data_IF_703619527907
#
_entry.id   IF_703619527907
#
_cell.length_a   1.000
_cell.length_b   1.000
_cell.length_c   1.000
_cell.angle_alpha   90.00
_cell.angle_beta   90.00
_cell.angle_gamma   90.00
#
_symmetry.space_group_name_H-M   'P 1'
#
loop_
_entity.id
_entity.type
_entity.pdbx_description
1 polymer ?
#
# COMPACT_ATOMS: atom_id res chain seq x y z
N UNK A 1 10.69 -12.61 -2.01
CA UNK A 1 8.92 -12.42 -1.32
C UNK A 1 8.98 -11.49 -0.03
N UNK A 2 9.84 -12.07 1.01
CA UNK A 2 9.54 -10.54 2.07
C UNK A 2 10.55 -9.15 2.03
N UNK A 3 11.74 -9.05 1.02
CA UNK A 3 11.98 -7.85 0.54
C UNK A 3 10.60 -7.03 -0.02
N UNK A 4 10.24 -7.65 -1.49
CA UNK A 4 8.45 -7.42 -2.36
C UNK A 4 8.31 -6.90 -1.32
N UNK A 5 7.20 -7.87 -0.61
CA UNK A 5 6.59 -6.80 0.15
C UNK A 5 7.01 -5.50 0.84
N UNK A 6 7.84 -6.00 1.80
CA UNK A 6 8.71 -4.53 2.17
C UNK A 6 8.61 -3.24 1.39
N UNK A 7 9.24 -3.57 0.01
CA UNK A 7 9.36 -2.74 -0.73
C UNK A 7 7.47 -1.94 -1.40
N UNK A 8 6.91 -2.85 -1.35
CA UNK A 8 5.42 -2.88 -1.66
C UNK A 8 4.77 -1.27 -0.72
N UNK A 9 4.99 -2.19 0.54
CA UNK A 9 4.05 -1.31 1.64
C UNK A 9 5.07 -0.24 2.11
N UNK A 10 6.44 -0.09 2.09
CA UNK A 10 7.29 1.51 2.01
C UNK A 10 6.50 2.73 0.79
N UNK A 11 6.36 1.89 -0.58
CA UNK A 11 5.92 2.65 -1.82
C UNK A 11 4.40 3.40 -0.92
N UNK A 12 3.55 2.42 -0.45
CA UNK A 12 2.13 3.06 0.02
C UNK A 12 2.34 3.79 0.96
N UNK A 13 3.29 3.49 2.36
CA UNK A 13 3.64 4.83 3.20
C UNK A 13 3.95 5.79 2.49
N UNK A 14 4.91 6.18 1.85
CA UNK A 14 5.15 7.00 1.48
C UNK A 14 4.38 8.12 0.49
N UNK A 15 3.37 7.47 -0.18
CA UNK A 15 2.10 8.12 -0.99
C UNK A 15 1.44 8.31 0.00
N UNK A 16 1.01 7.53 1.06
CA UNK A 16 0.39 8.23 1.71
C UNK A 16 0.76 9.66 2.93
N UNK A 17 2.14 9.24 3.10
CA UNK A 17 2.50 10.23 3.75
C UNK A 17 3.07 11.79 2.99
N UNK A 18 3.67 11.90 2.06
CA UNK A 18 3.60 12.43 1.12
C UNK A 18 1.80 13.62 0.60
N UNK A 19 0.78 12.42 0.45
CA UNK A 19 -0.91 13.16 0.29
C UNK A 19 -1.09 13.70 1.20
N UNK A 20 -0.93 13.34 2.63
CA UNK A 20 -1.03 13.54 4.34
C UNK A 20 -0.72 14.71 4.43
N UNK A 21 1.35 15.17 4.24
CA UNK A 21 1.84 16.06 4.58
C UNK A 21 1.79 17.40 3.53
N UNK A 22 1.38 17.14 2.32
CA UNK A 22 0.71 18.16 1.04
C UNK A 22 -0.69 18.55 1.85
N UNK A 23 -1.52 17.53 2.01
CA UNK A 23 -3.23 18.37 2.94
C UNK A 23 -2.77 18.81 4.07
N UNK A 24 -1.58 18.93 5.09
CA UNK A 24 -1.70 19.33 6.57
C UNK A 24 -1.35 20.44 5.99
N UNK A 25 -0.17 20.86 4.98
CA UNK A 25 0.49 22.28 5.01
C UNK A 25 -0.64 22.74 4.09
N UNK A 26 -1.27 22.87 3.44
CA UNK A 26 -2.23 23.84 2.36
C UNK A 26 -3.53 24.03 3.64
N UNK A 27 -4.40 22.82 4.21
CA UNK A 27 -5.24 23.25 5.19
C UNK A 27 -4.40 24.37 6.44
N UNK A 28 -3.39 24.06 6.72
CA UNK A 28 -2.52 25.36 7.80
C UNK A 28 -2.47 26.68 7.29
N UNK A 29 -2.17 26.32 5.99
CA UNK A 29 -1.96 27.75 4.83
C UNK A 29 -3.92 28.67 4.86
N UNK A 30 -4.67 27.72 4.41
CA UNK A 30 -6.27 28.23 4.16
C UNK A 30 -6.41 28.50 5.79
N UNK A 31 -6.38 28.00 6.65
CA UNK A 31 -6.67 28.25 8.38
C UNK A 31 -6.31 29.43 8.34
N UNK A 32 -4.95 29.69 8.13
CA UNK A 32 -4.06 31.01 8.40
C UNK A 32 -4.72 32.47 7.53
N UNK A 33 -4.64 31.90 6.66
CA UNK A 33 -5.48 33.01 5.43
C UNK A 33 -7.02 33.69 5.60
N UNK A 34 -7.95 32.46 6.69
CA UNK A 34 -9.22 33.02 6.83
C UNK A 34 -9.27 33.29 7.89
N UNK A 35 -8.35 33.03 8.85
CA UNK A 35 -8.66 34.08 10.17
C UNK A 35 -8.17 35.53 9.75
N UNK A 36 -7.22 35.75 9.00
CA UNK A 36 -6.83 36.78 8.65
C UNK A 36 -7.94 37.63 7.85
N UNK A 37 -8.56 37.01 7.12
CA UNK A 37 -9.76 37.82 6.51
C UNK A 37 -11.23 37.95 7.33
N UNK A 38 -10.99 37.14 8.83
CA UNK A 38 -11.76 37.82 9.77
C UNK A 38 -11.58 39.22 10.30
N UNK A 39 -10.02 39.28 10.70
CA UNK A 39 -9.61 40.25 11.16
C UNK A 39 -10.03 41.30 10.34
N UNK A 40 -9.78 41.41 8.82
CA UNK A 40 -10.25 42.44 7.73
C UNK A 40 -11.46 43.01 8.09
N UNK A 41 -12.60 42.23 7.99
CA UNK A 41 -13.98 41.97 8.37
C UNK A 41 -14.11 42.91 9.70
N UNK A 42 -13.34 42.75 10.72
CA UNK A 42 -13.56 43.69 12.08
C UNK A 42 -13.04 44.91 11.58
N UNK A 43 -12.19 45.32 11.25
CA UNK A 43 -11.60 46.76 10.52
C UNK A 43 -12.99 47.56 9.92
N UNK A 44 -13.75 46.47 9.03
CA UNK A 44 -15.07 47.31 8.51
C UNK A 44 -15.57 47.93 9.24
N UNK A 45 -16.07 46.88 10.41
CA UNK A 45 -16.60 47.49 11.49
C UNK A 45 -16.52 49.24 11.80
N UNK A 46 -15.49 49.02 11.90
CA UNK A 46 -14.99 50.33 12.50
C UNK A 46 -15.05 51.59 11.52
N UNK A 47 -14.93 50.82 9.99
CA UNK A 47 -15.44 52.29 8.76
C UNK A 47 -16.79 52.31 8.53
N UNK A 48 -17.40 51.40 8.97
CA UNK A 48 -19.02 51.70 8.82
C UNK A 48 -19.63 52.61 10.13
N UNK A 49 -18.71 52.68 11.38
CA UNK A 49 -18.72 53.53 12.61
C UNK A 49 -18.46 54.60 12.47
N UNK A 50 -17.21 54.67 11.51
CA UNK A 50 -16.98 56.13 11.29
C UNK A 50 -18.06 57.32 10.23
N UNK A 51 -18.22 56.46 9.45
CA UNK A 51 -19.36 56.95 8.21
C UNK A 51 -20.68 57.13 9.06
N UNK A 52 -21.17 56.49 9.52
CA UNK A 52 -22.57 56.46 10.58
C UNK A 52 -22.24 57.93 11.59
N UNK A 53 -21.23 57.78 12.28
CA UNK A 53 -21.27 58.60 13.05
C UNK A 53 -20.56 59.92 12.32
N UNK A 54 -20.36 60.07 11.26
CA UNK A 54 -20.07 61.39 10.40
C UNK A 54 -21.35 62.22 9.91
N UNK A 55 -21.73 60.70 9.20
CA UNK A 55 -23.36 61.18 8.65
C UNK A 55 -24.19 61.73 9.41
N UNK A 56 -24.33 61.04 10.81
CA UNK A 56 -25.13 61.92 11.74
C UNK A 56 -25.34 63.30 12.28
N UNK A 57 -23.64 63.84 12.40
CA UNK A 57 -23.19 65.12 12.77
C UNK A 57 -24.02 66.03 11.93
N UNK A 58 -23.34 65.41 10.21
CA UNK A 58 -23.61 66.34 9.10
C UNK A 58 -25.12 66.49 9.14
N UNK A 59 -26.45 65.58 9.41
CA UNK A 59 -28.16 65.18 9.32
C UNK A 59 -28.43 66.47 10.56
N UNK A 60 -27.42 66.73 11.64
CA UNK A 60 -27.82 67.45 12.73
C UNK A 60 -27.86 68.52 12.45
N UNK A 61 -26.47 68.81 11.84
CA UNK A 61 -25.70 70.42 11.63
C UNK A 61 -26.80 71.04 10.56
N UNK A 62 -27.87 70.70 9.64
CA UNK A 62 -29.32 71.64 9.44
C UNK A 62 -29.81 71.39 10.31
N UNK A 63 -30.61 71.04 10.74
CA UNK A 63 -31.36 71.20 11.69
C UNK A 63 -31.30 71.72 13.14
N UNK A 64 -29.57 72.33 13.83
CA UNK A 64 -29.72 73.07 14.83
C UNK A 64 -30.63 74.25 14.60
N UNK A 65 -30.88 74.72 15.60
CA UNK A 65 -32.37 76.13 15.88
C UNK A 65 -33.65 76.09 15.33
N UNK A 66 -34.07 74.63 14.79
CA UNK A 66 -35.17 74.53 15.18
C UNK A 66 -35.43 73.55 16.57
N UNK A 67 -35.31 74.64 17.74
CA UNK A 67 -36.41 74.33 19.01
C UNK A 67 -35.95 72.61 19.67
N UNK A 68 -35.10 72.66 19.99
CA UNK A 68 -34.45 71.36 20.93
C UNK A 68 -32.97 70.66 21.67
N UNK A 69 -32.64 71.01 23.19
CA UNK A 69 -31.60 70.66 23.23
C UNK A 69 -30.29 69.05 23.15
N UNK A 70 -31.66 68.50 22.57
CA UNK A 70 -30.68 67.00 22.61
C UNK A 70 -30.26 66.87 21.68
N UNK A 71 -30.31 67.72 20.34
CA UNK A 71 -29.88 67.33 19.23
C UNK A 71 -28.15 67.56 19.33
N UNK A 72 -27.78 68.81 20.60
CA UNK A 72 -26.23 69.09 19.95
C UNK A 72 -25.31 67.71 21.12
N UNK A 73 -25.86 67.06 22.18
CA UNK A 73 -25.18 66.04 22.76
C UNK A 73 -25.03 65.27 21.50
N UNK A 74 -26.17 64.64 20.69
CA UNK A 74 -25.88 63.40 19.84
C UNK A 74 -25.06 64.03 18.99
N UNK A 75 -24.60 65.05 18.19
CA UNK A 75 -23.40 65.98 17.99
C UNK A 75 -22.08 65.58 18.57
N UNK A 76 -21.97 66.08 19.86
CA UNK A 76 -20.73 65.99 20.09
C UNK A 76 -20.42 64.67 20.82
N UNK A 77 -21.33 63.82 20.70
CA UNK A 77 -21.02 62.01 21.16
C UNK A 77 -20.88 61.52 20.30
N UNK A 78 -21.45 61.79 19.23
CA UNK A 78 -20.86 61.34 17.60
C UNK A 78 -19.82 61.70 17.19
N UNK A 79 -19.00 62.89 17.11
CA UNK A 79 -17.24 63.83 17.04
C UNK A 79 -17.19 63.06 17.60
N UNK A 80 -16.84 62.56 19.31
CA UNK A 80 -15.94 62.06 20.28
C UNK A 80 -16.15 60.36 19.76
N UNK A 81 -16.69 59.59 19.32
CA UNK A 81 -17.12 58.46 19.15
C UNK A 81 -16.47 58.33 17.25
N UNK A 82 -16.45 58.87 16.48
CA UNK A 82 -15.35 59.94 15.26
C UNK A 82 -13.82 59.65 15.81
N UNK A 83 -13.47 60.55 16.49
CA UNK A 83 -12.15 60.74 16.64
C UNK A 83 -12.05 59.76 17.81
N UNK A 84 -12.24 58.70 18.45
CA UNK A 84 -11.87 57.58 18.88
C UNK A 84 -11.78 56.32 17.59
N UNK A 85 -12.64 56.43 16.88
CA UNK A 85 -12.58 55.59 16.06
C UNK A 85 -11.36 55.78 14.98
N UNK A 86 -10.78 56.98 14.49
CA UNK A 86 -9.98 57.07 13.27
C UNK A 86 -8.53 56.76 14.66
N UNK A 87 -8.70 57.41 15.64
CA UNK A 87 -7.92 57.15 16.90
C UNK A 87 -7.03 55.38 16.49
N UNK A 88 -8.24 54.91 17.06
CA UNK A 88 -7.72 53.47 16.90
C UNK A 88 -7.30 52.66 15.42
N UNK A 89 -7.40 53.58 14.49
CA UNK A 89 -6.82 53.26 12.92
C UNK A 89 -5.33 53.38 13.30
N UNK A 90 -5.23 54.59 13.74
CA UNK A 90 -3.65 54.77 13.90
C UNK A 90 -2.59 54.33 14.63
N UNK A 91 -3.10 53.44 15.31
CA UNK A 91 -2.03 51.92 16.13
C UNK A 91 -2.36 50.74 15.23
N UNK A 92 -3.12 51.03 14.20
CA UNK A 92 -2.38 49.51 13.54
C UNK A 92 -1.09 49.71 12.43
N UNK A 93 -0.42 48.62 12.24
CA UNK A 93 0.47 48.24 11.48
C UNK A 93 0.11 48.65 9.90
N UNK A 94 0.40 49.81 9.28
CA UNK A 94 -0.39 50.12 7.72
C UNK A 94 1.11 49.78 7.01
N UNK A 95 1.15 50.52 5.60
CA UNK A 95 1.86 50.69 5.18
C UNK A 95 2.06 52.38 4.95
N UNK A 96 3.02 53.11 4.60
CA UNK A 96 3.10 54.05 4.63
C UNK A 96 2.26 55.12 3.68
N UNK A 97 1.62 54.29 2.65
CA UNK A 97 0.33 55.37 1.98
C UNK A 97 -0.83 55.72 2.64
N UNK A 98 -1.30 54.23 3.73
CA UNK A 98 -2.39 54.02 4.40
C UNK A 98 -2.32 54.71 5.91
N UNK A 99 -0.93 54.87 6.45
CA UNK A 99 -1.03 55.62 7.47
C UNK A 99 -0.84 57.23 7.17
N UNK A 100 -0.39 57.31 5.85
CA UNK A 100 -0.68 58.67 5.87
C UNK A 100 -1.91 59.60 4.98
N UNK A 101 -2.78 58.52 4.47
CA UNK A 101 -3.88 58.80 4.38
C UNK A 101 -4.69 59.23 5.85
N UNK A 102 -4.15 58.27 6.82
CA UNK A 102 -5.06 58.17 8.19
C UNK A 102 -5.05 59.15 9.13
N UNK A 103 -3.52 59.64 8.70
CA UNK A 103 -2.50 60.85 9.65
C UNK A 103 -3.47 62.11 9.01
N UNK A 104 -3.85 62.41 7.60
CA UNK A 104 -4.65 63.54 6.89
C UNK A 104 -6.39 62.85 7.44
N UNK A 105 -6.46 62.47 7.41
CA UNK A 105 -8.67 61.84 7.86
C UNK A 105 -8.34 62.56 9.41
N UNK A 106 -7.42 61.92 10.59
CA UNK A 106 -7.05 62.38 11.86
C UNK A 106 -6.84 64.28 12.05
N UNK A 107 -6.32 65.00 11.02
CA UNK A 107 -6.04 66.48 10.77
C UNK A 107 -7.21 67.12 10.20
N UNK A 108 -7.88 65.78 9.55
CA UNK A 108 -9.37 66.88 9.61
C UNK A 108 -10.30 66.50 10.47
N UNK A 109 -10.60 65.56 11.38
CA UNK A 109 -11.35 64.79 12.62
C UNK A 109 -11.16 66.40 13.79
N UNK A 110 -9.87 66.84 13.78
CA UNK A 110 -9.36 67.68 14.76
C UNK A 110 -10.04 69.18 14.26
N UNK A 111 -10.02 69.27 12.92
CA UNK A 111 -10.25 70.63 12.31
C UNK A 111 -12.12 70.48 12.48
N UNK A 112 -12.58 69.55 12.27
CA UNK A 112 -14.03 69.17 12.28
C UNK A 112 -14.50 69.61 13.92
N UNK A 113 -13.76 68.77 14.86
CA UNK A 113 -13.75 69.05 16.23
C UNK A 113 -13.74 70.75 16.32
N UNK A 114 -12.78 71.33 16.22
CA UNK A 114 -12.61 72.77 16.29
C UNK A 114 -13.90 73.87 15.59
N UNK A 115 -14.19 73.46 14.10
CA UNK A 115 -14.96 73.77 13.39
C UNK A 115 -16.72 73.63 14.22
N UNK A 116 -16.62 72.69 14.75
CA UNK A 116 -17.85 72.11 15.80
C UNK A 116 -18.01 73.09 16.97
N UNK A 117 -17.02 73.26 17.92
CA UNK A 117 -17.23 74.21 18.95
C UNK A 117 -17.37 74.91 18.71
N UNK A 118 -16.20 75.86 17.39
CA UNK A 118 -16.77 76.96 17.15
C UNK A 118 -18.55 77.42 16.71
N UNK A 119 -18.82 76.88 15.66
CA UNK A 119 -20.20 76.65 15.32
C UNK A 119 -21.24 77.04 16.57
N UNK A 120 -20.76 75.78 17.96
CA UNK A 120 -21.90 75.37 19.06
C UNK A 120 -21.72 76.58 19.80
N UNK A 121 -20.62 77.10 20.03
CA UNK A 121 -20.55 78.20 21.03
C UNK A 121 -20.78 79.61 20.63
N UNK A 122 -21.52 79.82 19.41
CA UNK A 122 -21.53 80.57 18.63
C UNK A 122 -23.01 80.97 18.84
N UNK A 123 -22.81 82.31 19.88
CA UNK A 123 -24.60 82.10 20.39
C UNK A 123 -25.28 83.70 19.94
N UNK A 124 -24.14 84.35 19.18
CA UNK A 124 -24.99 85.85 18.22
C UNK A 124 -24.12 85.91 16.90
N UNK A 125 -25.41 86.59 15.94
CA UNK A 125 -25.06 86.95 14.86
C UNK A 125 -25.29 85.57 13.68
N UNK A 126 -26.37 85.72 13.14
CA UNK A 126 -27.06 85.33 11.94
C UNK A 126 -26.05 84.81 10.94
N UNK A 127 -25.62 85.66 10.92
CA UNK A 127 -23.98 85.57 9.32
C UNK A 127 -23.37 85.22 10.18
N UNK A 128 -22.24 85.02 11.51
CA UNK A 128 -21.20 84.51 11.24
C UNK A 128 -22.10 82.71 12.06
N UNK A 129 -23.20 82.43 12.43
CA UNK A 129 -23.61 81.32 12.81
C UNK A 129 -23.44 80.31 11.24
N UNK A 130 -24.02 81.35 10.33
CA UNK A 130 -24.42 80.45 8.76
C UNK A 130 -22.80 80.07 8.23
N UNK A 131 -21.71 80.83 8.82
CA UNK A 131 -20.79 80.61 7.99
C UNK A 131 -19.61 80.12 8.85
N UNK A 132 -20.03 79.89 10.17
CA UNK A 132 -19.28 78.48 10.66
C UNK A 132 -19.92 77.33 10.86
N UNK A 133 -21.56 77.05 10.31
CA UNK A 133 -22.00 75.89 9.59
C UNK A 133 -21.53 75.24 8.55
N UNK A 134 -21.56 76.40 7.21
CA UNK A 134 -21.18 75.86 6.16
C UNK A 134 -19.82 75.81 6.41
N UNK A 135 -18.42 75.90 6.87
CA UNK A 135 -17.49 75.70 7.85
C UNK A 135 -17.59 74.09 8.27
N UNK A 136 -17.80 73.97 9.13
CA UNK A 136 -18.07 72.63 9.86
C UNK A 136 -18.51 71.72 8.68
N UNK A 137 -19.64 72.03 7.81
CA UNK A 137 -20.34 71.11 7.07
C UNK A 137 -19.45 70.84 5.84
N UNK A 138 -18.60 71.61 5.05
CA UNK A 138 -17.57 71.54 4.12
C UNK A 138 -16.39 70.67 4.96
N UNK A 139 -16.23 70.78 5.42
CA UNK A 139 -14.88 70.00 6.36
C UNK A 139 -15.38 68.43 6.57
N UNK A 140 -16.89 67.98 7.27
CA UNK A 140 -17.50 67.00 7.02
C UNK A 140 -17.59 66.30 5.89
N UNK A 141 -17.99 67.46 4.55
CA UNK A 141 -18.13 66.52 3.43
C UNK A 141 -16.63 65.93 3.04
N UNK A 142 -15.49 66.53 3.36
CA UNK A 142 -14.53 65.95 3.25
C UNK A 142 -13.92 64.73 3.24
N UNK A 143 -14.63 64.82 4.89
CA UNK A 143 -14.13 63.77 5.39
C UNK A 143 -14.65 62.48 5.20
N UNK A 144 -15.98 62.82 4.91
CA UNK A 144 -16.78 61.93 4.26
C UNK A 144 -16.67 61.25 2.51
N UNK A 145 -15.73 62.00 1.65
CA UNK A 145 -15.46 61.49 0.91
C UNK A 145 -14.25 61.18 0.71
N UNK A 146 -13.39 61.37 1.32
CA UNK A 146 -11.94 60.34 1.90
C UNK A 146 -12.22 59.09 2.92
N UNK A 147 -13.23 58.86 3.36
CA UNK A 147 -13.62 57.98 4.10
C UNK A 147 -14.76 57.45 3.11
N UNK A 148 -15.17 57.40 2.10
CA UNK A 148 -15.89 56.78 0.94
C UNK A 148 -14.80 55.61 0.02
N UNK A 149 -13.90 56.84 -0.56
CA UNK A 149 -12.85 56.31 -1.17
C UNK A 149 -12.42 55.09 -0.57
N UNK A 150 -11.68 55.27 0.72
CA UNK A 150 -11.10 54.55 1.68
C UNK A 150 -11.84 53.22 1.47
N UNK A 151 -13.31 53.34 2.19
CA UNK A 151 -14.12 51.99 1.77
C UNK A 151 -13.93 51.58 0.44
N UNK A 152 -14.24 51.72 -0.51
CA UNK A 152 -14.67 51.47 -1.84
C UNK A 152 -13.37 50.47 -2.09
N UNK A 153 -12.10 51.35 -1.48
CA UNK A 153 -10.79 50.20 -1.80
C UNK A 153 -10.55 49.18 -1.12
N UNK A 154 -10.66 49.59 0.10
CA UNK A 154 -10.48 48.31 0.89
C UNK A 154 -12.17 47.32 0.80
N UNK A 155 -13.44 47.79 0.31
CA UNK A 155 -14.21 46.60 -0.04
C UNK A 155 -14.13 45.28 -1.28
N UNK A 156 -13.05 46.78 -2.23
CA UNK A 156 -12.84 45.63 -3.24
C UNK A 156 -11.94 44.39 -2.92
N UNK A 157 -10.86 45.09 -2.29
CA UNK A 157 -9.62 44.30 -2.05
C UNK A 157 -9.87 42.81 -1.33
N UNK A 158 -11.14 43.33 -0.18
CA UNK A 158 -11.29 42.24 0.57
C UNK A 158 -12.54 41.04 -0.16
N UNK A 159 -13.03 41.21 -1.25
CA UNK A 159 -13.76 40.67 -1.49
C UNK A 159 -12.75 39.92 -2.64
N UNK A 160 -11.91 40.59 -3.41
CA UNK A 160 -11.00 39.58 -4.04
C UNK A 160 -10.23 38.78 -3.29
N UNK A 161 -9.73 38.68 -2.40
CA UNK A 161 -9.04 37.82 -0.94
C UNK A 161 -9.96 36.89 -0.57
N UNK A 162 -11.51 37.55 -0.67
CA UNK A 162 -12.38 36.12 -0.15
C UNK A 162 -12.26 35.05 -1.68
N UNK A 163 -13.27 36.01 -2.73
CA UNK A 163 -13.02 34.55 -3.44
C UNK A 163 -11.94 33.80 -3.82
N UNK A 164 -10.58 34.68 -3.59
CA UNK A 164 -9.33 33.88 -3.64
C UNK A 164 -9.13 32.46 -2.55
N UNK A 165 -9.72 33.04 -1.34
CA UNK A 165 -9.26 31.98 -0.41
C UNK A 165 -10.89 30.83 -0.60
N UNK A 166 -11.73 31.12 -0.98
CA UNK A 166 -12.82 30.31 -1.87
C UNK A 166 -11.94 29.38 -3.19
N UNK A 167 -11.87 29.71 -3.84
CA UNK A 167 -10.55 29.39 -4.92
C UNK A 167 -9.54 28.66 -4.42
N UNK A 168 -9.21 28.37 -3.30
CA UNK A 168 -7.81 27.94 -2.48
C UNK A 168 -8.35 26.86 -2.00
N UNK A 169 -9.46 27.09 -1.68
CA UNK A 169 -10.38 25.78 -0.47
C UNK A 169 -10.89 25.10 -1.45
N UNK A 170 -11.29 25.19 -2.54
CA UNK A 170 -11.62 24.33 -3.94
C UNK A 170 -10.82 23.37 -4.42
N UNK A 171 -9.53 24.19 -4.43
CA UNK A 171 -8.20 23.61 -5.27
C UNK A 171 -7.67 22.58 -4.11
N UNK A 172 -7.66 22.94 -2.75
CA UNK A 172 -7.21 21.71 -1.39
C UNK A 172 -8.30 20.81 -1.96
N UNK A 173 -9.57 20.62 -2.22
CA UNK A 173 -10.95 19.62 -1.97
C UNK A 173 -10.13 18.70 -3.49
N UNK A 174 -10.01 19.15 -4.30
CA UNK A 174 -9.53 18.85 -5.77
C UNK A 174 -8.43 17.75 -5.46
N UNK A 175 -7.00 18.59 -4.38
CA UNK A 175 -6.30 17.75 -4.08
C UNK A 175 -6.27 16.33 -3.39
N UNK A 176 -7.27 16.78 -2.53
CA UNK A 176 -7.87 15.82 -1.60
C UNK A 176 -8.38 14.48 -2.02
N UNK A 177 -9.65 14.70 -3.12
CA UNK A 177 -10.05 13.54 -3.67
C UNK A 177 -9.42 12.79 -4.60
N UNK A 178 -7.94 14.00 -5.59
CA UNK A 178 -7.39 13.11 -6.16
C UNK A 178 -6.20 12.31 -5.56
N UNK A 179 -5.70 13.11 -4.33
CA UNK A 179 -4.95 12.00 -3.51
C UNK A 179 -5.89 10.75 -3.11
N UNK A 180 -6.62 11.11 -2.87
CA UNK A 180 -7.70 9.60 -2.12
C UNK A 180 -7.76 8.70 -3.20
N UNK A 181 -8.25 9.31 -4.52
CA UNK A 181 -8.06 8.37 -5.48
C UNK A 181 -7.18 8.03 -5.57
N UNK A 182 -5.89 8.49 -6.39
CA UNK A 182 -4.50 7.26 -6.37
C UNK A 182 -4.24 6.65 -5.13
N UNK A 183 -4.72 7.11 -3.92
CA UNK A 183 -3.88 6.41 -3.05
C UNK A 183 -4.92 4.68 -3.24
N UNK A 184 -6.60 4.77 -2.93
CA UNK A 184 -6.98 3.42 -3.32
C UNK A 184 -6.64 2.76 -4.90
N UNK A 185 -6.15 3.82 -5.90
CA UNK A 185 -6.11 2.46 -7.15
C UNK A 185 -4.36 2.40 -7.04
N UNK A 186 -3.43 3.09 -6.23
CA UNK A 186 -2.60 1.88 -6.33
C UNK A 186 -2.32 1.27 -4.98
N UNK A 187 -3.08 0.94 -4.08
CA UNK A 187 -3.39 0.57 -2.71
C UNK A 187 -4.22 -1.18 -3.76
N UNK A 188 -5.02 -0.73 -4.46
CA UNK A 188 -5.78 -1.82 -5.12
C UNK A 188 -4.70 -3.13 -6.19
N UNK A 189 -3.83 -1.97 -7.04
CA UNK A 189 -2.55 -2.30 -8.18
C UNK A 189 -2.21 -3.12 -7.54
N UNK A 190 -1.45 -2.59 -6.10
CA UNK A 190 -0.51 -3.29 -4.61
C UNK A 190 -1.19 -4.66 -4.62
N UNK A 191 -2.40 -4.98 -3.81
CA UNK A 191 -3.16 -5.91 -3.62
C UNK A 191 -2.88 -7.35 -4.72
N UNK A 192 -3.86 -6.55 -5.97
CA UNK A 192 -3.57 -7.76 -6.40
C UNK A 192 -2.44 -8.28 -7.28
N UNK A 193 -1.35 -7.37 -7.26
CA UNK A 193 -0.34 -7.95 -7.78
C UNK A 193 0.31 -8.77 -6.56
N UNK A 194 0.14 -8.19 -5.31
CA UNK A 194 0.55 -9.51 -4.21
C UNK A 194 -0.15 -10.65 -4.02
N UNK A 195 -1.17 -10.65 -4.20
CA UNK A 195 -2.20 -11.76 -4.44
C UNK A 195 -2.03 -12.76 -5.04
N UNK A 196 -1.64 -12.13 -6.93
CA UNK A 196 -1.16 -12.96 -7.47
C UNK A 196 0.62 -13.77 -7.19
N UNK A 197 1.27 -12.91 -6.66
CA UNK A 197 2.80 -13.30 -6.42
C UNK A 197 2.66 -14.10 -5.18
N UNK A 198 1.53 -14.01 -4.30
CA UNK A 198 1.57 -15.46 -2.99
C UNK A 198 0.58 -15.96 -3.21
N UNK A 199 -0.51 -16.44 -4.02
CA UNK A 199 -1.54 -17.19 -4.01
C UNK A 199 -1.13 -18.43 -5.32
N UNK A 200 -0.96 -17.75 -6.33
CA UNK A 200 -0.47 -18.57 -7.02
C UNK A 200 0.86 -19.66 -7.03
N UNK A 201 1.53 -19.26 -6.67
CA UNK A 201 2.92 -20.53 -5.93
C UNK A 201 1.99 -21.99 -4.71
N UNK A 202 1.34 -20.76 -3.71
CA UNK A 202 0.87 -21.78 -2.31
C UNK A 202 0.01 -22.94 -3.46
N UNK A 203 -1.08 -22.32 -4.29
CA UNK A 203 -1.77 -23.56 -5.04
C UNK A 203 -1.43 -24.27 -5.65
N UNK A 204 -0.36 -23.94 -6.11
CA UNK A 204 0.57 -25.02 -7.15
C UNK A 204 1.02 -26.00 -6.06
N UNK A 205 1.98 -25.79 -4.91
CA UNK A 205 2.58 -26.34 -3.69
C UNK A 205 1.05 -27.27 -3.19
N UNK A 206 -0.05 -26.71 -3.08
CA UNK A 206 -1.03 -27.42 -2.60
C UNK A 206 -1.72 -28.57 -3.14
N UNK A 207 -1.44 -28.72 -4.66
CA UNK A 207 -1.40 -29.61 -5.34
C UNK A 207 -0.63 -30.39 -5.58
N UNK A 208 0.63 -30.23 -5.47
CA UNK A 208 1.90 -31.35 -5.79
C UNK A 208 1.04 -32.07 -4.47
N UNK A 209 1.71 -31.43 -3.32
CA UNK A 209 0.91 -32.49 -1.52
C UNK A 209 0.04 -33.14 -1.96
N UNK A 210 -1.48 -32.57 -2.65
CA UNK A 210 -2.34 -33.62 -2.62
C UNK A 210 -2.09 -34.22 -4.14
N UNK A 211 -1.12 -34.54 -4.77
CA UNK A 211 -0.63 -35.25 -6.30
C UNK A 211 0.29 -36.89 -5.41
N UNK A 212 1.52 -36.22 -4.43
CA UNK A 212 1.83 -37.29 -3.33
C UNK A 212 1.30 -37.81 -2.46
N UNK A 213 0.05 -37.18 -1.96
CA UNK A 213 -0.59 -38.02 -0.49
C UNK A 213 -1.60 -39.07 -1.19
N UNK A 214 -1.20 -38.68 -2.82
CA UNK A 214 -2.77 -39.92 -3.79
C UNK A 214 -1.93 -40.48 -4.26
N UNK A 215 -0.61 -40.71 -3.73
CA UNK A 215 0.13 -41.38 -4.40
C UNK A 215 0.78 -41.72 -5.66
N UNK A 216 1.12 -40.61 -6.32
CA UNK A 216 2.07 -40.13 -7.25
C UNK A 216 2.96 -39.17 -6.84
N UNK A 217 4.10 -40.34 -6.96
CA UNK A 217 5.56 -40.17 -6.00
C UNK A 217 6.75 -39.72 -7.41
N UNK A 218 7.35 -38.35 -7.02
CA UNK A 218 7.80 -37.86 -8.10
C UNK A 218 7.02 -37.12 -8.83
N UNK A 219 5.89 -36.22 -8.26
CA UNK A 219 5.63 -35.33 -8.85
C UNK A 219 6.52 -34.45 -8.60
N UNK A 220 6.73 -33.43 -9.67
CA UNK A 220 6.98 -32.00 -9.50
C UNK A 220 6.27 -30.78 -9.66
N UNK A 221 6.70 -29.38 -8.84
CA UNK A 221 5.95 -28.20 -9.11
C UNK A 221 7.49 -27.46 -10.18
N UNK A 222 5.86 -27.26 -11.11
CA UNK A 222 6.22 -26.15 -12.08
C UNK A 222 6.59 -24.99 -11.65
N UNK A 223 7.54 -24.22 -10.81
CA UNK A 223 7.77 -22.70 -10.21
C UNK A 223 9.16 -22.36 -9.95
N UNK A 224 9.69 -21.71 -10.29
CA UNK A 224 11.05 -21.06 -10.33
C UNK A 224 11.05 -19.69 -10.15
N UNK A 225 11.23 -19.29 -9.24
CA UNK A 225 11.25 -17.86 -9.15
C UNK A 225 12.84 -17.60 -8.30
N UNK A 226 13.28 -16.37 -7.89
CA UNK A 226 14.21 -16.06 -7.30
C UNK A 226 14.22 -15.71 -5.93
N UNK A 227 12.94 -16.12 -5.29
CA UNK A 227 12.02 -15.88 -3.77
C UNK A 227 12.24 -16.74 -3.35
N UNK A 228 12.05 -16.92 -1.83
CA UNK A 228 11.38 -18.02 -0.87
C UNK A 228 10.41 -18.76 -1.60
N UNK A 229 9.74 -18.85 -2.24
CA UNK A 229 8.01 -19.54 -2.98
C UNK A 229 9.49 -20.56 -4.33
N UNK A 230 10.19 -20.36 -4.61
CA UNK A 230 11.11 -20.87 -5.49
C UNK A 230 11.98 -22.13 -4.72
N UNK A 231 12.79 -21.43 -3.86
CA UNK A 231 13.55 -22.35 -3.12
C UNK A 231 12.35 -23.42 -2.07
N UNK A 232 11.32 -23.37 -1.52
CA UNK A 232 10.15 -23.90 -1.11
C UNK A 232 9.68 -24.73 -2.17
N UNK A 233 9.95 -24.54 -3.63
CA UNK A 233 9.36 -25.34 -4.73
C UNK A 233 10.57 -26.51 -4.60
N UNK A 234 11.86 -25.77 -5.17
CA UNK A 234 13.03 -26.56 -5.23
C UNK A 234 12.88 -27.44 -4.08
N UNK A 235 12.74 -27.16 -2.57
CA UNK A 235 13.14 -28.57 -1.69
C UNK A 235 11.28 -29.56 -1.64
N UNK A 236 10.44 -29.13 -2.00
CA UNK A 236 9.47 -30.18 -2.37
C UNK A 236 9.58 -30.96 -3.56
N UNK A 237 10.49 -30.40 -4.64
CA UNK A 237 10.99 -31.15 -5.63
C UNK A 237 11.46 -32.15 -5.19
N UNK A 238 13.03 -31.71 -4.53
CA UNK A 238 13.84 -32.77 -3.67
C UNK A 238 13.36 -33.72 -2.90
N UNK A 239 12.21 -33.61 -2.19
CA UNK A 239 11.27 -34.52 -1.57
C UNK A 239 10.56 -35.58 -1.89
N UNK A 240 9.97 -35.08 -3.12
CA UNK A 240 8.87 -35.19 -4.01
C UNK A 240 10.12 -36.62 -4.61
N UNK A 241 10.86 -36.61 -5.55
CA UNK A 241 11.67 -37.17 -5.89
C UNK A 241 12.82 -38.40 -4.67
N UNK A 242 12.84 -37.81 -3.67
CA UNK A 242 13.52 -38.94 -2.35
C UNK A 242 12.61 -39.81 -1.92
N UNK A 243 11.05 -39.51 -1.98
CA UNK A 243 10.14 -40.39 -1.81
C UNK A 243 10.30 -41.13 -2.49
N UNK A 244 10.04 -41.15 -3.93
CA UNK A 244 9.71 -42.20 -5.23
C UNK A 244 10.81 -42.91 -5.19
N UNK A 245 12.52 -42.48 -5.29
CA UNK A 245 13.83 -43.26 -4.97
C UNK A 245 13.67 -44.08 -3.85
N UNK A 246 13.06 -43.68 -2.65
CA UNK A 246 12.75 -44.70 -1.54
C UNK A 246 11.70 -45.67 -1.41
N UNK A 247 10.49 -45.37 -2.39
CA UNK A 247 9.55 -46.75 -2.80
C UNK A 247 9.52 -47.26 -3.50
N UNK A 248 10.26 -47.33 -4.76
CA UNK A 248 11.28 -47.69 -5.58
C UNK A 248 12.35 -48.77 -5.09
N UNK A 249 13.07 -48.72 -4.06
CA UNK A 249 14.01 -49.12 -3.49
C UNK A 249 13.31 -50.14 -2.68
N UNK A 250 12.58 -50.15 -2.36
CA UNK A 250 11.04 -50.92 -0.91
C UNK A 250 10.85 -51.93 -2.00
N UNK A 251 10.47 -51.30 -3.23
CA UNK A 251 9.59 -52.63 -4.33
C UNK A 251 10.66 -53.61 -4.83
N UNK A 252 11.74 -53.30 -4.54
CA UNK A 252 12.78 -54.02 -5.62
C UNK A 252 13.44 -55.16 -4.09
N UNK A 253 13.07 -54.71 -3.37
CA UNK A 253 13.81 -54.90 -1.96
C UNK A 253 12.42 -56.56 -1.73
N UNK A 254 11.19 -56.31 -1.99
CA UNK A 254 10.39 -56.98 -1.74
C UNK A 254 10.17 -57.91 -3.05
N UNK A 255 10.58 -57.50 -4.53
CA UNK A 255 10.93 -58.96 -5.70
C UNK A 255 12.01 -59.55 -5.99
N UNK A 256 12.77 -59.20 -4.66
CA UNK A 256 14.04 -59.90 -4.31
C UNK A 256 13.45 -61.03 -3.13
N UNK A 257 13.12 -60.87 -2.38
CA UNK A 257 12.81 -61.31 -1.24
C UNK A 257 11.79 -62.34 -1.60
N UNK A 258 10.49 -62.19 -2.70
CA UNK A 258 9.34 -62.95 -3.34
C UNK A 258 10.55 -64.04 -4.07
N UNK A 259 11.33 -63.22 -4.84
CA UNK A 259 12.17 -64.88 -6.02
C UNK A 259 12.86 -66.00 -4.35
N UNK A 260 13.49 -65.44 -3.69
CA UNK A 260 13.98 -66.30 -2.39
C UNK A 260 13.06 -66.80 -1.98
N UNK A 261 11.57 -66.54 -2.03
CA UNK A 261 11.04 -67.16 -0.85
C UNK A 261 9.89 -68.65 -1.99
N UNK A 262 10.52 -67.92 -3.05
CA UNK A 262 9.88 -69.25 -4.34
C UNK A 262 11.20 -69.88 -4.18
N UNK A 263 12.12 -69.58 -3.98
CA UNK A 263 13.19 -70.82 -4.09
C UNK A 263 12.86 -71.42 -3.19
N UNK A 264 13.34 -70.93 -1.72
CA UNK A 264 13.13 -71.69 -0.54
C UNK A 264 12.05 -72.41 -0.36
N UNK A 265 10.44 -72.15 -1.04
CA UNK A 265 9.75 -73.10 -0.60
C UNK A 265 9.77 -74.15 -2.07
N UNK A 266 10.32 -74.39 -2.71
CA UNK A 266 10.75 -75.64 -3.64
C UNK A 266 11.75 -76.17 -2.90
N UNK A 267 12.41 -76.16 -1.82
CA UNK A 267 13.30 -76.31 -1.70
C UNK A 267 12.48 -77.18 -0.41
N UNK A 268 11.43 -76.92 -0.21
CA UNK A 268 10.89 -77.34 1.80
C UNK A 268 9.57 -78.61 0.91
N UNK A 269 8.92 -78.49 -0.18
CA UNK A 269 8.37 -79.05 -0.69
C UNK A 269 8.08 -80.45 -1.39
N UNK A 270 9.45 -81.11 -1.23
CA UNK A 270 9.60 -81.87 -1.98
C UNK A 270 10.19 -83.29 -0.48
N UNK A 271 9.41 -84.22 -0.53
CA UNK A 271 9.75 -85.64 0.11
C UNK A 271 10.39 -86.53 -0.60
N UNK A 272 10.89 -86.50 -1.79
CA UNK A 272 11.61 -87.29 -2.68
C UNK A 272 13.09 -86.77 -3.20
N UNK A 273 14.73 -86.98 -2.60
CA UNK A 273 15.57 -85.81 -3.54
C UNK A 273 15.23 -85.62 -5.29
N UNK A 274 14.96 -86.46 -5.71
CA UNK A 274 14.66 -86.64 -6.90
C UNK A 274 13.70 -85.98 -7.46
N UNK A 275 12.72 -85.23 -7.10
CA UNK A 275 12.00 -84.07 -7.24
C UNK A 275 12.47 -82.87 -7.48
N UNK A 276 13.26 -82.68 -6.14
CA UNK A 276 13.93 -81.55 -5.83
C UNK A 276 15.15 -81.37 -6.64
N UNK A 277 15.59 -82.34 -7.32
CA UNK A 277 16.93 -82.03 -8.01
C UNK A 277 16.27 -81.33 -9.77
N UNK A 278 15.20 -81.90 -9.22
CA UNK A 278 13.98 -81.70 -11.40
C UNK A 278 13.59 -80.21 -11.21
N UNK A 279 12.66 -79.81 -9.85
CA UNK A 279 12.80 -78.61 -9.86
C UNK A 279 13.74 -77.06 -9.71
N UNK A 280 14.96 -77.84 -9.35
CA UNK A 280 16.20 -77.25 -9.24
C UNK A 280 16.81 -76.88 -10.15
N UNK A 281 16.91 -77.96 -11.24
CA UNK A 281 17.28 -77.85 -12.81
C UNK A 281 16.32 -77.39 -13.71
N UNK A 282 15.31 -77.24 -13.62
CA UNK A 282 14.11 -76.27 -14.12
C UNK A 282 14.48 -74.72 -13.81
N UNK A 283 14.33 -74.67 -12.52
CA UNK A 283 14.45 -73.16 -11.83
C UNK A 283 15.90 -71.99 -12.48
N UNK A 284 17.17 -73.25 -12.36
CA UNK A 284 18.57 -72.71 -12.61
C UNK A 284 18.35 -72.44 -14.22
N UNK A 285 17.87 -73.16 -15.15
CA UNK A 285 17.78 -73.10 -16.12
C UNK A 285 16.98 -72.16 -16.99
N UNK A 286 15.94 -72.15 -16.53
CA UNK A 286 15.06 -70.72 -16.52
C UNK A 286 15.77 -69.18 -15.91
N UNK A 287 16.50 -69.06 -14.76
CA UNK A 287 17.56 -68.47 -14.33
C UNK A 287 18.59 -67.97 -15.19
N UNK A 288 19.23 -69.11 -15.21
CA UNK A 288 20.29 -68.70 -16.52
C UNK A 288 20.53 -68.39 -17.92
N UNK A 289 19.72 -69.16 -18.36
CA UNK A 289 18.92 -68.58 -19.78
C UNK A 289 20.19 -69.53 -20.66
N UNK A 290 20.55 -70.73 -20.13
CA UNK A 290 21.66 -72.04 -20.95
C UNK A 290 21.15 -72.04 -21.66
N UNK A 291 21.76 -72.74 -22.73
CA UNK A 291 21.39 -73.75 -23.81
C UNK A 291 20.65 -75.01 -23.61
N UNK A 292 21.62 -75.19 -22.47
CA UNK A 292 21.38 -76.98 -22.63
C UNK A 292 21.66 -77.37 -20.69
N UNK A 293 20.96 -78.06 -20.13
CA UNK A 293 21.12 -78.69 -18.82
C UNK A 293 21.23 -80.31 -18.43
N UNK A 294 21.82 -80.85 -18.21
CA UNK A 294 22.11 -82.18 -17.12
C UNK A 294 22.81 -81.96 -16.03
N UNK A 295 21.82 -82.74 -15.50
CA UNK A 295 21.83 -83.67 -14.01
C UNK A 295 22.54 -84.54 -13.80
N UNK A 296 23.86 -84.52 -12.60
CA UNK A 296 24.29 -85.88 -12.93
C UNK A 296 24.25 -86.31 -11.19
N UNK A 297 23.73 -87.06 -10.58
CA UNK A 297 23.46 -87.49 -9.22
C UNK A 297 24.70 -89.10 -9.31
N UNK A 298 25.34 -89.20 -7.79
CA UNK A 298 25.86 -90.36 -7.54
C UNK A 298 25.63 -91.52 -6.99
N UNK A 299 25.52 -92.57 -7.84
CA UNK A 299 25.06 -93.78 -7.16
C UNK A 299 26.01 -94.34 -5.96
N UNK A 300 25.21 -95.32 -5.50
CA UNK A 300 26.21 -96.00 -4.23
C UNK A 300 27.15 -96.43 -4.36
N UNK A 301 27.85 -97.12 -6.07
CA UNK A 301 28.80 -97.83 -6.57
C UNK A 301 30.00 -96.24 -6.84
N UNK A 302 29.62 -95.27 -6.65
CA UNK A 302 31.02 -94.72 -6.82
C UNK A 302 30.62 -93.52 -7.94
N UNK A 303 29.99 -93.64 -8.94
CA UNK A 303 29.83 -93.28 -10.33
C UNK A 303 28.88 -92.31 -10.52
N UNK A 304 28.95 -91.31 -11.02
CA UNK A 304 27.56 -90.51 -11.41
C UNK A 304 27.19 -90.44 -12.62
N UNK A 305 25.80 -90.43 -12.34
CA UNK A 305 24.81 -90.52 -13.66
C UNK A 305 23.84 -89.97 -14.17
N UNK A 306 23.10 -89.86 -15.36
CA UNK A 306 22.70 -88.48 -15.85
C UNK A 306 21.29 -88.70 -14.94
N UNK A 307 20.72 -88.05 -14.72
CA UNK A 307 19.44 -87.76 -13.65
C UNK A 307 18.05 -86.36 -14.49
N UNK A 308 17.06 -87.14 -14.88
CA UNK A 308 16.14 -86.38 -15.41
C UNK A 308 15.68 -85.42 -14.70
N UNK A 309 15.47 -83.79 -14.92
CA UNK A 309 14.89 -84.10 -16.57
C UNK A 309 16.03 -83.31 -17.13
N UNK A 310 16.34 -83.58 -18.60
CA UNK A 310 17.23 -83.39 -19.32
C UNK A 310 16.73 -82.03 -20.40
N UNK A 311 17.39 -80.90 -20.24
CA UNK A 311 16.57 -79.28 -20.28
C UNK A 311 17.46 -79.00 -22.00
N UNK A 312 17.43 -78.64 -22.78
CA UNK A 312 17.57 -78.36 -23.92
C UNK A 312 18.85 -78.82 -24.97
N UNK A 313 19.06 -80.32 -24.68
CA UNK A 313 19.44 -81.42 -25.03
C UNK A 313 18.88 -81.93 -25.88
N UNK A 314 19.15 -81.92 -27.19
CA UNK A 314 18.27 -82.71 -28.38
C UNK A 314 19.44 -84.26 -28.82
N UNK A 315 19.57 -85.59 -28.50
CA UNK A 315 19.72 -86.31 -29.03
C UNK A 315 19.76 -87.76 -27.72
N UNK A 316 19.76 -88.91 -28.48
CA UNK A 316 19.64 -90.15 -27.87
C UNK A 316 20.86 -90.66 -27.03
N UNK A 317 20.84 -91.04 -26.25
CA UNK A 317 22.22 -91.70 -25.39
C UNK A 317 22.36 -90.42 -23.96
N UNK A 318 21.95 -89.24 -23.68
CA UNK A 318 21.96 -88.83 -22.28
C UNK A 318 21.70 -89.51 -21.03
N UNK A 319 20.83 -90.43 -21.40
CA UNK A 319 20.00 -90.89 -20.00
C UNK A 319 20.91 -92.26 -19.68
N UNK A 320 22.26 -92.69 -20.79
CA UNK A 320 23.12 -93.48 -20.46
C UNK A 320 24.66 -93.04 -19.94
N UNK A 321 25.08 -91.49 -20.27
CA UNK A 321 25.93 -90.85 -19.51
C UNK A 321 25.94 -91.31 -17.95
N UNK A 322 27.56 -91.72 -17.99
CA UNK A 322 27.86 -92.27 -16.81
C UNK A 322 29.40 -91.75 -16.77
N UNK A 323 29.87 -90.90 -15.70
CA UNK A 323 31.08 -90.43 -15.73
C UNK A 323 31.65 -90.80 -14.02
N UNK A 324 32.37 -90.95 -14.09
CA UNK A 324 33.85 -91.25 -13.07
C UNK A 324 34.22 -89.81 -12.55
N UNK A 325 34.12 -90.36 -10.96
CA UNK A 325 34.39 -88.80 -10.04
C UNK A 325 35.40 -87.98 -10.47
N UNK A 326 36.44 -88.68 -11.16
CA UNK A 326 37.55 -88.35 -11.56
C UNK A 326 37.37 -86.91 -12.55
N UNK A 327 36.47 -87.32 -13.28
CA UNK A 327 36.60 -86.90 -14.86
C UNK A 327 35.44 -85.70 -14.28
N UNK A 328 34.48 -85.67 -13.19
CA UNK A 328 33.77 -84.75 -12.48
C UNK A 328 34.31 -83.89 -11.94
N UNK A 329 35.73 -84.57 -11.58
CA UNK A 329 36.44 -83.18 -10.68
C UNK A 329 36.99 -82.09 -11.69
N UNK A 330 37.97 -83.27 -12.78
CA UNK A 330 38.70 -82.52 -13.92
C UNK A 330 37.67 -81.12 -14.57
N UNK A 331 36.27 -81.45 -15.09
CA UNK A 331 35.42 -80.65 -15.64
C UNK A 331 35.40 -78.86 -14.44
N UNK A 332 35.10 -80.02 -13.04
CA UNK A 332 34.82 -78.60 -11.97
C UNK A 332 35.70 -77.69 -12.04
N UNK A 333 37.50 -78.38 -11.78
CA UNK A 333 38.37 -77.10 -12.47
C UNK A 333 38.38 -76.24 -13.33
N UNK A 334 38.45 -77.21 -15.02
CA UNK A 334 38.15 -76.46 -15.95
C UNK A 334 36.71 -75.31 -15.76
N UNK A 335 36.25 -75.55 -15.62
CA UNK A 335 34.76 -74.34 -15.76
C UNK A 335 35.66 -73.31 -14.41
N UNK A 336 36.51 -74.20 -13.46
CA UNK A 336 37.05 -72.36 -12.49
C UNK A 336 37.93 -71.91 -13.19
N UNK A 337 39.09 -71.96 -14.27
CA UNK A 337 39.78 -71.62 -14.99
C UNK A 337 39.27 -70.83 -15.87
N UNK A 338 37.70 -70.67 -16.53
CA UNK A 338 37.23 -69.82 -17.43
C UNK A 338 36.93 -68.61 -16.22
#
# INVERSE_FOLDING_TARGET
MRQKIIRYLFFIFLLFGIGGGIAIISLSRTSSDLQNLITLHRVEILRQDLIINLQTVQKHLYTIGTSFGSELDVIVDNVQSLDRSVGRCLTCHHNPEIKNRLKKLNSYVEKYKDALSAFITTTANPERIKRLQRAAVEIGDILLNETNEMTFVANKRLQERTERAIEDVNRIKSILLASLFFTLLFGFITAARLTKEILTPIEKLIKGARMISSGKLGYQVEYSDTTEFGELAGTFNEMSNSLKEGYEKVVAYMEKLKVLYKTTLSLHVVGEVEDLVREMAEGIWGVLNITGLVTVLKEDGGVYRAFPPFLGVEGGGVDELSCDPVEVQEFYLESRRR
#
